data_IF_450475908161
#
_entry.id   IF_450475908161
#
_cell.length_a   1.000
_cell.length_b   1.000
_cell.length_c   1.000
_cell.angle_alpha   90.00
_cell.angle_beta   90.00
_cell.angle_gamma   90.00
#
_symmetry.space_group_name_H-M   'P 1'
#
loop_
_entity.id
_entity.type
_entity.pdbx_description
1 polymer ?
#
# COMPACT_ATOMS: atom_id res chain seq x y z
N UNK A 1 -3.37 -6.23 -5.91
CA UNK A 1 -3.00 -5.71 -7.31
C UNK A 1 -1.93 -4.65 -7.50
N UNK A 2 -0.88 -4.53 -7.83
CA UNK A 2 -0.16 -3.18 -7.76
C UNK A 2 -0.71 -2.39 -9.46
N UNK A 3 -0.79 -1.15 -9.45
CA UNK A 3 -1.12 -0.04 -10.21
C UNK A 3 -1.40 1.30 -9.88
N UNK A 4 -2.22 1.91 -10.59
CA UNK A 4 -1.92 3.00 -10.96
C UNK A 4 -3.69 4.18 -10.21
N UNK A 5 -3.58 5.01 -9.76
CA UNK A 5 -5.20 5.45 -9.62
C UNK A 5 -5.18 6.99 -9.26
N UNK A 6 -6.06 7.73 -9.74
CA UNK A 6 -6.20 9.18 -9.17
C UNK A 6 -5.73 10.34 -9.98
N UNK A 7 -5.54 10.13 -11.10
CA UNK A 7 -4.74 10.94 -12.39
C UNK A 7 -5.64 10.72 -13.44
N UNK A 8 -5.32 11.58 -14.45
CA UNK A 8 -6.05 12.04 -15.59
C UNK A 8 -6.01 11.46 -17.03
N UNK A 9 -4.48 10.63 -16.79
CA UNK A 9 -4.17 10.14 -18.00
C UNK A 9 -4.63 8.24 -18.05
N UNK A 10 -5.55 8.24 -19.29
CA UNK A 10 -5.93 7.14 -19.44
C UNK A 10 -4.81 6.01 -20.21
N UNK A 11 -5.41 4.86 -19.45
CA UNK A 11 -4.12 3.44 -19.82
C UNK A 11 -2.44 3.95 -19.67
N UNK A 12 -2.10 4.65 -18.35
CA UNK A 12 -0.76 5.23 -17.91
C UNK A 12 0.28 4.02 -17.99
N UNK A 13 1.35 4.43 -18.95
CA UNK A 13 2.64 3.18 -18.43
C UNK A 13 3.60 3.85 -17.25
N UNK A 14 4.25 2.73 -16.92
CA UNK A 14 4.83 3.20 -15.30
C UNK A 14 5.97 4.28 -15.84
N UNK A 15 6.58 4.33 -17.06
CA UNK A 15 7.53 5.25 -17.67
C UNK A 15 6.63 7.21 -17.62
N UNK A 16 5.43 6.88 -17.84
CA UNK A 16 4.55 7.49 -18.19
C UNK A 16 4.37 8.13 -16.34
N UNK A 17 4.19 7.38 -15.27
CA UNK A 17 3.28 7.59 -13.91
C UNK A 17 4.85 7.78 -13.27
N UNK A 18 6.11 7.02 -13.72
CA UNK A 18 7.05 7.68 -12.90
C UNK A 18 7.68 9.00 -12.55
N UNK A 19 7.45 9.61 -14.23
CA UNK A 19 7.62 11.13 -14.85
C UNK A 19 6.88 11.94 -13.89
N UNK A 20 6.15 11.45 -13.29
CA UNK A 20 5.31 12.06 -12.22
C UNK A 20 4.40 13.16 -12.48
N UNK A 21 3.81 13.62 -13.92
CA UNK A 21 3.20 14.38 -14.93
C UNK A 21 1.47 13.38 -15.11
N UNK A 22 1.16 12.49 -14.64
CA UNK A 22 0.10 11.85 -15.03
C UNK A 22 -0.95 12.01 -13.82
N UNK A 23 -0.78 12.75 -12.52
CA UNK A 23 -1.57 12.80 -11.59
C UNK A 23 -1.65 11.66 -11.05
N UNK A 24 -1.43 10.29 -11.14
CA UNK A 24 -1.53 9.32 -11.04
C UNK A 24 -0.94 9.14 -9.67
N UNK A 25 -0.71 7.99 -8.50
CA UNK A 25 -0.58 7.64 -7.27
C UNK A 25 -0.25 6.16 -7.86
N UNK A 26 1.08 5.48 -7.30
CA UNK A 26 1.57 4.07 -7.67
C UNK A 26 0.33 3.63 -5.78
N UNK A 27 -0.41 2.46 -6.42
CA UNK A 27 -1.17 2.11 -5.53
C UNK A 27 -1.34 0.52 -5.50
N UNK A 28 -2.09 -0.02 -4.19
CA UNK A 28 -2.20 -1.47 -4.71
C UNK A 28 -3.94 -0.88 -4.45
N UNK A 29 -4.51 -2.25 -5.31
CA UNK A 29 -5.93 -2.62 -5.09
C UNK A 29 -6.19 -3.86 -4.65
N UNK A 30 -6.51 -3.61 -3.32
CA UNK A 30 -7.48 -4.86 -2.22
C UNK A 30 -8.61 -5.43 -2.36
N UNK A 31 -8.84 -6.37 -2.94
CA UNK A 31 -10.00 -7.14 -2.92
C UNK A 31 -10.01 -7.90 -1.74
N UNK A 32 -11.27 -7.93 -0.69
CA UNK A 32 -10.86 -8.89 0.32
C UNK A 32 -12.72 -8.94 1.06
N UNK A 33 -12.50 -10.08 1.91
CA UNK A 33 -13.81 -11.00 2.00
C UNK A 33 -14.29 -10.15 3.75
N UNK A 34 -15.04 -9.37 3.96
CA UNK A 34 -15.59 -8.52 4.92
C UNK A 34 -15.69 -9.58 6.17
N UNK A 35 -16.17 -10.63 5.76
CA UNK A 35 -16.37 -12.11 6.53
C UNK A 35 -14.54 -12.32 7.79
N UNK A 36 -13.87 -12.36 7.05
CA UNK A 36 -12.22 -12.82 7.07
C UNK A 36 -11.53 -11.78 7.45
N UNK A 37 -11.24 -10.53 6.93
CA UNK A 37 -10.63 -9.29 7.19
C UNK A 37 -11.84 -8.18 7.45
N UNK A 38 -11.46 -7.07 8.41
CA UNK A 38 -12.13 -6.18 8.21
C UNK A 38 -11.46 -4.64 7.82
N UNK A 39 -12.22 -3.86 6.97
CA UNK A 39 -12.01 -2.31 6.57
C UNK A 39 -11.01 -1.83 7.30
N UNK A 40 -10.95 -1.79 8.75
CA UNK A 40 -10.08 -0.86 9.51
C UNK A 40 -8.66 -1.52 10.39
N UNK A 41 -8.74 -3.15 9.66
CA UNK A 41 -7.60 -3.62 9.85
C UNK A 41 -6.58 -3.17 8.47
N UNK A 42 -7.22 -3.59 7.55
CA UNK A 42 -6.26 -2.97 6.08
C UNK A 42 -6.11 -1.51 6.19
N UNK A 43 -6.75 -0.56 7.02
CA UNK A 43 -6.27 0.67 7.15
C UNK A 43 -4.80 0.73 8.32
N UNK A 44 -5.18 -0.08 9.36
CA UNK A 44 -4.12 -0.27 10.58
C UNK A 44 -2.78 -0.85 9.60
N UNK A 45 -2.96 -1.80 9.03
CA UNK A 45 -1.89 -1.89 7.96
C UNK A 45 -0.87 -1.61 7.06
N UNK A 46 -1.94 -0.21 6.38
CA UNK A 46 -1.35 1.00 5.97
C UNK A 46 -0.83 1.93 6.17
N UNK A 47 -1.32 2.53 7.53
CA UNK A 47 -0.45 3.47 8.55
C UNK A 47 0.81 2.86 8.98
N UNK A 48 0.24 1.79 9.28
CA UNK A 48 2.26 0.84 9.97
C UNK A 48 2.78 0.38 9.03
N UNK A 49 2.37 0.21 7.39
CA UNK A 49 3.71 -0.27 6.91
C UNK A 49 4.38 1.16 5.74
N UNK A 50 3.96 2.26 5.87
CA UNK A 50 4.35 3.40 5.26
C UNK A 50 4.48 4.27 6.18
N UNK A 51 5.11 5.92 5.51
CA UNK A 51 5.07 7.08 6.28
C UNK A 51 4.00 7.71 5.96
N UNK A 52 2.99 8.11 6.67
CA UNK A 52 1.32 9.22 6.03
C UNK A 52 2.12 10.46 6.52
N UNK A 53 3.06 11.10 6.70
CA UNK A 53 3.32 12.16 7.40
C UNK A 53 4.51 13.37 6.07
N UNK A 54 4.79 12.55 5.02
CA UNK A 54 5.97 12.89 4.19
C UNK A 54 4.72 12.81 3.06
N UNK A 55 4.64 14.73 2.09
CA UNK A 55 4.26 15.09 1.38
C UNK A 55 4.96 14.78 -0.10
N UNK A 56 3.88 13.93 -0.93
CA UNK A 56 4.30 13.39 -2.34
C UNK A 56 5.90 12.67 -2.09
N UNK A 57 5.88 12.10 -1.28
CA UNK A 57 6.71 11.22 -1.33
C UNK A 57 6.98 9.79 -0.49
N UNK A 58 7.77 9.14 -0.10
CA UNK A 58 7.28 7.60 0.52
C UNK A 58 9.07 7.36 0.61
N UNK A 59 10.03 7.20 1.90
CA UNK A 59 11.27 7.03 1.74
C UNK A 59 11.92 7.84 0.84
N UNK A 60 12.68 7.34 0.31
CA UNK A 60 13.61 7.78 -0.93
C UNK A 60 12.91 8.52 -2.03
N UNK A 61 11.80 7.91 -2.45
CA UNK A 61 11.10 8.26 -3.50
C UNK A 61 10.08 9.39 -3.33
N UNK A 62 10.96 10.21 -4.51
CA UNK A 62 9.93 11.50 -4.51
C UNK A 62 9.56 11.78 -5.83
N UNK A 63 8.45 12.25 -5.59
CA UNK A 63 7.35 12.76 -6.70
C UNK A 63 5.63 12.57 -6.22
N UNK A 64 5.00 13.02 -6.50
CA UNK A 64 3.78 13.14 -6.49
C UNK A 64 2.97 11.75 -6.58
N UNK A 65 3.28 11.16 -7.25
CA UNK A 65 2.94 9.55 -7.71
C UNK A 65 3.59 8.90 -6.47
N UNK A 66 3.63 9.02 -5.65
CA UNK A 66 4.69 8.20 -4.24
C UNK A 66 4.08 8.89 -3.09
N UNK A 67 2.96 9.98 -3.43
CA UNK A 67 1.92 10.57 -2.18
C UNK A 67 1.43 9.52 -1.43
N UNK A 68 1.27 9.91 -0.08
CA UNK A 68 -0.09 8.92 0.81
C UNK A 68 -1.22 8.92 0.13
N UNK A 69 -1.98 8.32 -0.29
CA UNK A 69 -3.10 8.32 -0.75
C UNK A 69 -4.50 7.02 -0.64
N UNK A 70 -5.75 7.37 0.12
CA UNK A 70 -6.63 6.25 0.12
C UNK A 70 -7.77 6.65 -0.84
N UNK A 71 -8.18 5.52 -1.85
CA UNK A 71 -8.94 5.59 -2.81
C UNK A 71 -10.12 4.73 -2.61
N UNK A 72 -11.46 5.15 -2.49
CA UNK A 72 -12.27 4.30 -1.43
C UNK A 72 -13.30 4.33 -2.12
N UNK A 73 -14.35 3.12 -2.47
CA UNK A 73 -15.25 2.68 -3.46
C UNK A 73 -16.57 3.15 -2.90
N UNK A 74 -16.27 3.26 -1.58
CA UNK A 74 -18.20 3.33 -0.71
C UNK A 74 -18.17 5.03 0.32
N UNK A 75 -19.13 5.70 0.82
CA UNK A 75 -19.19 6.48 1.68
C UNK A 75 -18.57 6.40 3.25
N UNK A 76 -19.33 4.75 3.24
CA UNK A 76 -18.39 4.21 4.70
C UNK A 76 -17.39 3.50 4.48
N UNK A 77 -16.97 3.70 3.62
CA UNK A 77 -15.02 3.37 3.50
C UNK A 77 -14.52 4.80 4.05
N UNK A 78 -14.95 5.89 3.28
CA UNK A 78 -14.58 7.14 3.39
C UNK A 78 -14.47 7.29 4.81
N UNK A 79 -15.81 7.43 5.31
CA UNK A 79 -16.10 7.71 6.87
C UNK A 79 -15.13 6.92 7.85
N UNK A 80 -14.76 5.69 7.47
CA UNK A 80 -13.81 4.90 8.06
C UNK A 80 -12.25 5.60 7.80
N UNK A 81 -11.85 5.78 7.35
CA UNK A 81 -10.57 6.21 7.10
C UNK A 81 -10.74 7.49 7.51
N UNK A 82 -11.54 8.70 7.38
CA UNK A 82 -11.78 9.52 8.01
C UNK A 82 -11.42 9.50 9.70
N UNK A 83 -12.38 8.94 9.73
CA UNK A 83 -12.35 8.42 11.56
C UNK A 83 -10.81 8.13 12.02
N UNK A 84 -10.23 7.07 11.03
CA UNK A 84 -8.88 6.49 11.34
C UNK A 84 -7.60 7.83 11.67
N UNK A 85 -7.93 8.36 10.40
CA UNK A 85 -7.07 9.60 10.86
C UNK A 85 -6.95 10.44 11.47
N UNK A 86 -8.37 10.89 12.58
CA UNK A 86 -8.47 11.60 13.29
C UNK A 86 -8.18 11.09 14.75
N UNK A 87 -8.47 9.38 14.91
CA UNK A 87 -8.25 9.00 15.92
C UNK A 87 -6.08 8.72 16.07
N UNK A 88 -5.19 8.76 14.79
CA UNK A 88 -4.30 8.50 15.19
C UNK A 88 -3.36 10.21 15.30
N UNK A 89 -4.36 11.21 14.60
CA UNK A 89 -3.91 12.54 14.91
C UNK A 89 -4.09 12.80 16.34
N UNK A 90 -5.25 12.35 17.32
CA UNK A 90 -5.33 12.86 18.51
C UNK A 90 -4.54 11.79 18.92
N UNK A 91 -4.52 10.58 19.09
CA UNK A 91 -3.30 9.71 19.94
C UNK A 91 -1.97 10.18 19.88
N UNK A 92 -1.99 11.40 18.53
CA UNK A 92 0.06 11.49 18.35
C UNK A 92 0.98 10.72 17.76
N UNK A 93 -0.12 9.46 16.85
CA UNK A 93 0.80 8.32 17.41
C UNK A 93 2.55 8.50 15.84
N UNK A 94 2.43 9.46 14.98
CA UNK A 94 2.83 10.67 14.54
C UNK A 94 3.62 11.71 14.97
N UNK A 95 4.60 11.98 14.67
CA UNK A 95 5.45 13.20 15.26
C UNK A 95 4.22 14.56 14.14
N UNK A 96 4.33 14.10 13.02
CA UNK A 96 4.00 15.30 12.32
C UNK A 96 2.56 14.99 11.75
N UNK A 97 1.24 16.03 11.06
CA UNK A 97 0.62 15.96 10.71
C UNK A 97 0.28 15.06 9.39
N UNK A 98 -0.66 13.91 9.75
CA UNK A 98 -1.17 13.22 8.72
C UNK A 98 -1.13 13.78 7.37
N UNK A 99 -0.80 13.65 6.28
CA UNK A 99 -1.39 14.39 4.74
C UNK A 99 -1.55 13.48 4.02
N UNK A 100 -2.10 11.98 4.25
CA UNK A 100 -3.06 11.25 3.60
C UNK A 100 -3.99 11.72 2.88
N UNK A 101 -4.16 11.61 1.73
CA UNK A 101 -5.38 12.29 0.95
C UNK A 101 -6.38 11.20 0.59
N UNK A 102 -7.89 11.65 0.93
CA UNK A 102 -9.00 10.51 0.64
C UNK A 102 -9.55 11.04 -0.68
N UNK A 103 -9.26 10.39 -1.68
CA UNK A 103 -9.92 10.30 -2.99
C UNK A 103 -11.32 9.35 -3.35
N UNK A 104 -12.37 9.42 -3.99
CA UNK A 104 -13.62 8.25 -4.50
C UNK A 104 -12.23 7.77 -5.48
N UNK A 105 -12.22 6.24 -5.80
CA UNK A 105 -12.10 5.57 -6.55
C UNK A 105 -12.83 5.77 -8.03
N UNK A 106 -11.93 6.83 -8.93
CA UNK A 106 -12.55 6.78 -10.34
C UNK A 106 -12.33 5.10 -10.64
N UNK A 107 -11.11 5.27 -11.90
CA UNK A 107 -10.48 4.32 -12.17
C UNK A 107 -8.89 4.21 -11.89
N UNK A 108 -8.76 2.71 -11.72
CA UNK A 108 -7.92 1.57 -11.10
C UNK A 108 -7.24 1.24 -12.67
N UNK A 109 -5.75 1.39 -12.97
CA UNK A 109 -5.12 0.94 -13.91
C UNK A 109 -4.16 0.15 -13.27
N UNK A 110 -3.90 -1.70 -14.14
CA UNK A 110 -2.71 -2.29 -13.53
C UNK A 110 -1.97 -2.13 -13.59
N UNK A 111 -0.96 -2.26 -12.98
CA UNK A 111 0.45 -2.02 -13.36
C UNK A 111 0.81 -3.50 -14.28
N UNK A 112 2.28 -2.90 -14.98
CA UNK A 112 2.60 -3.95 -16.13
C UNK A 112 3.23 -5.05 -15.17
N UNK A 113 3.18 -6.50 -15.70
CA UNK A 113 3.26 -7.84 -15.33
C UNK A 113 4.62 -7.93 -14.46
N UNK A 114 5.34 -7.38 -14.86
CA UNK A 114 6.75 -7.13 -14.15
C UNK A 114 7.08 -6.70 -12.99
N UNK A 115 5.80 -6.46 -12.91
CA UNK A 115 5.39 -5.19 -11.12
C UNK A 115 4.79 -6.49 -9.66
N UNK A 116 3.98 -7.52 -11.09
CA UNK A 116 3.26 -8.62 -10.47
C UNK A 116 4.04 -9.57 -9.58
N UNK A 117 4.20 -9.80 -7.93
CA UNK A 117 5.05 -10.62 -7.17
C UNK A 117 6.42 -10.55 -7.47
N UNK A 118 6.78 -8.91 -7.63
CA UNK A 118 8.37 -8.56 -7.89
C UNK A 118 8.95 -9.12 -6.95
N UNK A 119 8.23 -8.87 -5.36
CA UNK A 119 9.66 -9.47 -4.38
C UNK A 119 9.83 -10.87 -4.62
N UNK A 120 8.67 -12.07 -4.74
CA UNK A 120 8.72 -13.56 -4.93
C UNK A 120 9.79 -13.93 -6.17
N UNK A 121 9.61 -12.78 -6.96
CA UNK A 121 10.63 -12.98 -8.11
C UNK A 121 11.56 -12.70 -8.25
N UNK A 122 12.24 -11.57 -7.24
CA UNK A 122 13.75 -10.55 -7.05
C UNK A 122 13.94 -10.77 -5.52
N UNK A 123 14.10 -12.07 -5.05
CA UNK A 123 13.76 -11.75 -3.20
C UNK A 123 15.31 -11.11 -2.87
N UNK A 124 16.54 -11.58 -3.94
CA UNK A 124 18.43 -10.67 -3.34
C UNK A 124 18.41 -9.43 -4.09
N UNK A 125 17.07 -9.18 -4.68
CA UNK A 125 17.25 -7.27 -5.16
C UNK A 125 17.08 -6.12 -4.54
N UNK A 126 18.15 -5.59 -4.58
CA UNK A 126 18.73 -4.17 -2.99
C UNK A 126 17.53 -3.23 -3.20
N UNK A 127 16.75 -3.52 -3.73
CA UNK A 127 15.47 -2.53 -3.27
C UNK A 127 14.07 -3.56 -2.14
N UNK A 128 14.44 -5.42 -2.62
CA UNK A 128 13.44 -6.17 -2.14
C UNK A 128 14.34 -5.76 -0.48
N UNK A 129 15.68 -6.31 -0.33
CA UNK A 129 16.15 -6.67 1.18
C UNK A 129 16.09 -4.91 1.90
N UNK A 130 16.41 -3.75 0.84
CA UNK A 130 16.14 -2.47 1.88
C UNK A 130 15.03 -2.11 2.41
N UNK A 131 14.13 -2.28 1.14
CA UNK A 131 12.44 -1.28 1.38
C UNK A 131 11.59 -2.41 1.71
N UNK A 132 11.49 -3.59 0.96
CA UNK A 132 10.54 -4.39 0.92
C UNK A 132 10.97 -5.40 2.35
N UNK A 133 11.42 -6.04 2.54
CA UNK A 133 11.67 -6.57 3.94
C UNK A 133 11.44 -6.46 5.13
N UNK A 134 11.81 -5.12 5.66
CA UNK A 134 11.56 -4.60 6.89
C UNK A 134 9.88 -4.12 6.41
N UNK A 135 9.10 -3.76 5.77
CA UNK A 135 7.77 -3.37 5.32
C UNK A 135 7.22 -4.92 5.68
N UNK A 136 7.43 -6.05 5.45
CA UNK A 136 7.15 -7.74 5.29
C UNK A 136 7.26 -7.97 6.68
N UNK A 137 8.64 -7.44 7.74
CA UNK A 137 8.77 -8.15 9.03
C UNK A 137 8.07 -7.35 9.89
N UNK A 138 8.00 -5.52 9.78
CA UNK A 138 6.92 -5.12 10.62
C UNK A 138 5.62 -5.62 10.17
N UNK A 139 4.98 -5.92 9.41
CA UNK A 139 3.58 -6.80 8.78
C UNK A 139 3.61 -7.92 9.70
N UNK A 140 4.71 -9.07 9.61
CA UNK A 140 4.41 -10.49 10.41
C UNK A 140 4.45 -10.24 11.97
N UNK A 141 5.22 -9.18 12.24
CA UNK A 141 4.85 -8.80 13.66
C UNK A 141 4.34 -8.44 14.35
N UNK A 142 3.71 -7.55 13.54
CA UNK A 142 2.20 -7.08 14.56
C UNK A 142 0.75 -7.23 13.89
N UNK A 143 0.76 -7.67 13.03
CA UNK A 143 -0.40 -7.97 12.26
C UNK A 143 -0.21 -10.09 12.28
N UNK A 144 0.76 -10.51 13.08
CA UNK A 144 0.72 -12.10 12.36
C UNK A 144 -0.80 -12.95 12.88
N UNK A 145 -1.52 -12.40 13.45
CA UNK A 145 -2.69 -12.75 14.01
C UNK A 145 -4.18 -12.69 12.30
N UNK A 146 -3.79 -11.94 11.28
CA UNK A 146 -4.33 -11.59 10.74
C UNK A 146 -3.68 -12.23 9.02
N UNK A 147 -2.33 -12.67 9.34
CA UNK A 147 -2.12 -13.33 8.00
C UNK A 147 -2.35 -14.93 8.06
N UNK A 148 -2.37 -15.39 7.41
CA UNK A 148 -2.91 -16.79 6.57
C UNK A 148 -2.10 -17.82 7.01
N UNK A 149 -2.42 -18.63 7.87
CA UNK A 149 -1.26 -19.88 7.79
C UNK A 149 -0.81 -20.46 6.96
N UNK A 150 0.26 -20.06 6.52
CA UNK A 150 0.73 -20.90 5.43
C UNK A 150 1.21 -22.67 5.74
N UNK A 151 0.44 -23.97 5.21
CA UNK A 151 0.48 -24.77 5.40
C UNK A 151 1.70 -24.87 5.53
N UNK A 152 2.83 -26.00 6.20
CA UNK A 152 4.29 -25.93 6.61
C UNK A 152 4.80 -26.21 5.28
N UNK A 153 5.08 -25.72 4.98
CA UNK A 153 6.34 -26.26 3.59
C UNK A 153 7.04 -27.29 3.76
N UNK A 154 6.33 -28.36 3.33
CA UNK A 154 7.00 -29.77 3.04
C UNK A 154 8.82 -29.31 2.64
N UNK A 155 9.60 -29.26 3.47
CA UNK A 155 10.96 -29.16 3.02
C UNK A 155 11.29 -30.89 2.22
N UNK A 156 11.02 -30.64 0.73
CA UNK A 156 11.82 -32.02 0.43
C UNK A 156 13.10 -32.18 0.67
N UNK A 157 13.79 -33.02 1.51
CA UNK A 157 14.53 -33.69 1.70
C UNK A 157 15.31 -33.96 -0.21
N UNK A 158 16.28 -33.58 -0.49
CA UNK A 158 17.02 -34.18 -0.92
C UNK A 158 17.89 -35.52 -0.13
N UNK A 159 17.58 -36.45 -0.59
CA UNK A 159 18.50 -37.65 -0.52
C UNK A 159 19.50 -37.47 -1.41
#
# INVERSE_FOLDING_TARGET
MPGYAGGTVENPTYEQVSGGKTGHAEAIKIEFNPDEIKYPDLLNVFFVTHNPTTLNQQGNDVGPQYRSAIFYTTDAERQEAEREVRELEHAKVFSDPIVTELHPLDKFYEAEDYHKNYFARNPDAPYCQVVIDPKIAKLRQKFSHLLKTSPPHQVRGRL
#
